data_IF_588869964635
#
_entry.id   IF_588869964635
#
_cell.length_a   1.000
_cell.length_b   1.000
_cell.length_c   1.000
_cell.angle_alpha   90.00
_cell.angle_beta   90.00
_cell.angle_gamma   90.00
#
_symmetry.space_group_name_H-M   'P 1'
#
loop_
_entity.id
_entity.type
_entity.pdbx_description
1 polymer ?
#
# COMPACT_ATOMS: atom_id res chain seq x y z
N UNK A 1 -56.82 4.83 17.47
CA UNK A 1 -55.91 6.21 17.50
C UNK A 1 -54.32 5.32 17.07
N UNK A 2 -53.88 5.00 16.06
CA UNK A 2 -52.25 3.96 15.47
C UNK A 2 -51.27 5.83 16.29
N UNK A 3 -50.89 5.43 17.22
CA UNK A 3 -49.78 6.73 17.28
C UNK A 3 -48.69 6.31 16.69
N UNK A 4 -48.56 7.19 15.45
CA UNK A 4 -47.77 7.47 14.27
C UNK A 4 -46.11 7.80 15.42
N UNK A 5 -45.53 6.81 15.76
CA UNK A 5 -44.24 6.87 16.20
C UNK A 5 -43.47 7.22 15.52
N UNK A 6 -43.36 8.91 15.03
CA UNK A 6 -41.84 8.90 14.03
C UNK A 6 -40.78 8.37 14.71
N UNK A 7 -40.62 7.33 13.75
CA UNK A 7 -39.22 6.87 14.09
C UNK A 7 -38.38 7.59 14.27
N UNK A 8 -37.34 8.47 15.04
CA UNK A 8 -36.27 9.55 15.64
C UNK A 8 -34.77 8.49 13.87
N UNK A 9 -34.63 9.38 13.42
CA UNK A 9 -33.51 9.30 12.86
C UNK A 9 -32.43 9.18 13.61
N UNK A 10 -31.49 7.76 13.43
CA UNK A 10 -30.34 7.60 14.10
C UNK A 10 -29.22 8.38 13.72
N UNK A 11 -28.32 8.34 15.60
CA UNK A 11 -27.44 10.03 15.17
C UNK A 11 -26.15 9.46 14.22
N UNK A 12 -25.97 7.72 14.15
CA UNK A 12 -25.04 7.08 13.67
C UNK A 12 -25.61 5.81 12.97
N UNK A 13 -24.96 5.77 12.12
CA UNK A 13 -25.43 4.34 11.05
C UNK A 13 -23.74 3.85 11.25
N UNK A 14 -23.85 2.69 11.65
CA UNK A 14 -22.53 1.76 11.97
C UNK A 14 -22.44 0.66 10.57
N UNK A 15 -21.72 0.42 9.58
CA UNK A 15 -21.68 -0.46 8.93
C UNK A 15 -20.76 -1.37 9.05
N UNK A 16 -20.87 -2.57 8.98
CA UNK A 16 -19.93 -3.66 9.04
C UNK A 16 -20.07 -4.31 7.68
N UNK A 17 -18.86 -4.38 6.93
CA UNK A 17 -19.00 -5.77 5.71
C UNK A 17 -18.59 -6.93 6.18
N UNK A 18 -19.01 -8.07 6.10
CA UNK A 18 -18.55 -9.47 6.87
C UNK A 18 -18.64 -10.33 5.74
N UNK A 19 -17.32 -10.99 5.95
CA UNK A 19 -16.78 -11.91 4.74
C UNK A 19 -15.60 -12.77 5.51
N UNK A 20 -15.94 -14.03 6.18
CA UNK A 20 -15.25 -15.12 6.35
C UNK A 20 -14.60 -14.95 7.92
N UNK A 21 -15.24 -14.58 8.89
CA UNK A 21 -14.50 -13.59 9.77
C UNK A 21 -14.94 -14.50 11.47
N UNK A 22 -15.98 -15.08 11.49
CA UNK A 22 -16.50 -16.21 12.41
C UNK A 22 -15.77 -16.04 13.97
N UNK A 23 -14.03 -15.70 13.54
CA UNK A 23 -13.73 -16.24 14.71
C UNK A 23 -13.34 -14.72 15.45
N UNK A 24 -13.62 -13.84 15.02
CA UNK A 24 -13.59 -12.00 15.45
C UNK A 24 -14.65 -11.42 15.37
N UNK A 25 -15.88 -11.88 14.61
CA UNK A 25 -17.29 -11.07 14.73
C UNK A 25 -17.89 -10.82 15.52
N UNK A 26 -17.86 -11.77 16.97
CA UNK A 26 -18.30 -11.70 18.29
C UNK A 26 -17.86 -10.53 18.77
N UNK A 27 -16.07 -10.02 18.81
CA UNK A 27 -15.53 -8.99 19.98
C UNK A 27 -16.24 -7.88 18.67
N UNK A 28 -16.36 -7.39 17.25
CA UNK A 28 -16.69 -6.35 16.73
C UNK A 28 -17.87 -5.94 17.17
N UNK A 29 -18.98 -7.15 16.91
CA UNK A 29 -20.57 -6.31 16.67
C UNK A 29 -20.53 -6.60 18.89
N UNK A 30 -19.62 -7.06 19.60
CA UNK A 30 -20.30 -6.81 20.94
C UNK A 30 -19.29 -5.41 21.51
N UNK A 31 -18.41 -4.95 20.82
CA UNK A 31 -17.79 -3.47 21.05
C UNK A 31 -18.33 -2.12 20.26
N UNK A 32 -19.25 -2.50 19.42
CA UNK A 32 -20.21 -1.50 19.15
C UNK A 32 -21.42 -1.46 19.59
N UNK A 33 -21.91 -2.74 20.33
CA UNK A 33 -23.36 -2.94 21.02
C UNK A 33 -22.89 -2.10 22.66
N UNK A 34 -21.76 -2.33 22.90
CA UNK A 34 -21.30 -1.54 24.14
C UNK A 34 -21.33 0.18 23.82
N UNK A 35 -21.42 0.47 22.87
CA UNK A 35 -21.17 2.12 22.76
C UNK A 35 -21.94 2.84 23.35
N UNK A 36 -21.13 4.11 24.41
CA UNK A 36 -22.10 5.02 25.01
C UNK A 36 -23.54 5.70 24.27
N UNK A 37 -22.71 6.11 23.33
CA UNK A 37 -23.93 6.72 22.10
C UNK A 37 -24.86 5.66 21.74
N UNK A 38 -26.29 5.41 22.59
CA UNK A 38 -27.10 4.50 22.18
C UNK A 38 -28.12 4.66 21.02
N UNK A 39 -28.24 5.81 20.64
CA UNK A 39 -28.84 6.33 19.11
C UNK A 39 -28.38 5.95 18.16
N UNK A 40 -28.00 4.84 17.73
CA UNK A 40 -27.70 3.73 16.50
C UNK A 40 -28.25 3.13 15.75
N UNK A 41 -28.18 3.00 14.71
CA UNK A 41 -28.48 1.74 13.82
C UNK A 41 -27.12 0.94 13.08
N UNK A 42 -26.70 -0.35 13.63
CA UNK A 42 -25.92 -0.94 13.31
C UNK A 42 -26.32 -1.99 11.71
N UNK A 43 -25.43 -1.91 10.61
CA UNK A 43 -25.76 -2.84 9.62
C UNK A 43 -24.53 -3.40 9.62
N UNK A 44 -25.29 -4.75 9.34
CA UNK A 44 -24.34 -6.02 9.22
C UNK A 44 -24.82 -6.49 7.98
N UNK A 45 -23.89 -6.55 7.20
CA UNK A 45 -24.01 -6.98 5.69
C UNK A 45 -22.71 -8.36 5.57
N UNK A 46 -23.64 -9.58 5.64
CA UNK A 46 -22.68 -10.79 5.59
C UNK A 46 -22.48 -10.81 3.76
N UNK A 47 -21.48 -11.08 3.17
CA UNK A 47 -21.38 -10.84 1.27
C UNK A 47 -21.25 -12.48 1.04
N UNK A 48 -22.08 -12.92 1.48
CA UNK A 48 -21.64 -14.35 1.22
C UNK A 48 -20.69 -15.55 1.94
N UNK A 49 -20.36 -15.23 3.04
CA UNK A 49 -19.77 -16.26 3.52
C UNK A 49 -20.11 -17.40 3.71
N UNK A 50 -19.15 -18.30 4.37
CA UNK A 50 -19.25 -19.88 4.02
C UNK A 50 -18.87 -20.39 5.63
N UNK A 51 -18.10 -19.48 6.15
CA UNK A 51 -18.32 -19.84 7.88
C UNK A 51 -19.96 -19.81 8.61
N UNK A 52 -19.24 -19.44 9.60
CA UNK A 52 -20.33 -18.76 10.86
C UNK A 52 -21.00 -17.92 10.50
N UNK A 53 -20.38 -16.82 9.86
CA UNK A 53 -20.75 -15.09 10.35
C UNK A 53 -22.46 -15.24 9.78
N UNK A 54 -22.99 -15.93 9.03
CA UNK A 54 -24.73 -15.54 8.62
C UNK A 54 -25.25 -16.08 9.60
N UNK A 55 -25.26 -16.85 10.64
CA UNK A 55 -26.00 -17.22 11.74
C UNK A 55 -25.57 -16.85 12.89
N UNK A 56 -24.05 -15.65 12.97
CA UNK A 56 -24.02 -14.68 13.86
C UNK A 56 -24.71 -13.59 13.71
N UNK A 57 -24.33 -13.45 12.55
CA UNK A 57 -25.37 -12.00 11.99
C UNK A 57 -26.77 -11.91 12.27
N UNK A 58 -27.67 -12.77 12.19
CA UNK A 58 -29.08 -13.34 12.24
C UNK A 58 -29.40 -13.37 13.59
N UNK A 59 -28.11 -13.95 14.87
CA UNK A 59 -28.64 -14.14 16.25
C UNK A 59 -28.35 -12.79 16.53
N UNK A 60 -27.52 -11.85 16.62
CA UNK A 60 -27.05 -10.43 17.06
C UNK A 60 -28.94 -9.93 16.68
N UNK A 61 -29.38 -10.02 15.23
CA UNK A 61 -30.50 -8.99 14.74
C UNK A 61 -31.45 -9.46 15.55
N UNK A 62 -31.45 -11.01 15.92
CA UNK A 62 -33.14 -11.43 17.28
C UNK A 62 -32.78 -10.49 18.19
N UNK A 63 -31.39 -10.13 19.10
CA UNK A 63 -31.20 -9.80 20.26
C UNK A 63 -31.21 -8.52 20.07
N UNK A 64 -30.92 -7.84 19.45
CA UNK A 64 -30.74 -6.08 19.51
C UNK A 64 -31.66 -5.43 18.03
N UNK A 65 -32.94 -4.48 18.56
CA UNK A 65 -33.77 -3.89 17.30
C UNK A 65 -32.91 -3.11 16.51
N UNK A 66 -31.67 -2.56 17.41
CA UNK A 66 -30.76 -1.48 16.59
C UNK A 66 -29.62 -2.28 15.00
N UNK A 67 -29.79 -3.96 15.15
CA UNK A 67 -29.13 -4.22 14.44
C UNK A 67 -30.17 -4.75 12.88
N UNK A 68 -29.64 -4.59 11.79
CA UNK A 68 -30.06 -4.65 10.33
C UNK A 68 -29.44 -5.64 9.98
N UNK A 69 -29.74 -6.84 9.96
CA UNK A 69 -28.94 -8.24 9.12
C UNK A 69 -29.13 -8.20 7.01
N UNK A 70 -28.14 -8.40 6.76
CA UNK A 70 -27.55 -8.03 5.42
C UNK A 70 -27.67 -9.60 5.01
N UNK A 71 -27.62 -10.38 3.91
CA UNK A 71 -26.88 -10.88 3.34
C UNK A 71 -27.10 -10.91 1.80
N UNK A 72 -26.26 -10.68 1.55
CA UNK A 72 -25.96 -10.98 -0.22
C UNK A 72 -25.24 -11.73 -0.72
N UNK A 73 -24.97 -12.34 -1.91
CA UNK A 73 -24.15 -13.08 -2.68
C UNK A 73 -22.52 -11.89 -2.72
N UNK A 74 -21.37 -13.29 -2.91
CA UNK A 74 -20.21 -12.21 -2.22
C UNK A 74 -19.98 -11.12 -3.57
N UNK A 75 -20.18 -10.04 -3.61
CA UNK A 75 -19.49 -9.22 -4.42
C UNK A 75 -18.25 -8.40 -4.42
N UNK A 76 -17.52 -8.62 -2.61
CA UNK A 76 -16.01 -7.81 -2.36
C UNK A 76 -16.82 -6.88 -1.22
N UNK A 77 -15.43 -6.47 -0.68
CA UNK A 77 -15.68 -5.42 0.10
C UNK A 77 -16.22 -4.03 -0.21
N UNK A 78 -15.95 -3.58 -1.04
CA UNK A 78 -16.46 -2.45 -1.67
C UNK A 78 -18.08 -2.13 -2.12
N UNK A 79 -19.05 -3.41 -2.07
CA UNK A 79 -20.18 -3.91 -2.41
C UNK A 79 -20.79 -4.17 -1.56
N UNK A 80 -20.49 -4.48 -0.73
CA UNK A 80 -20.57 -4.70 0.92
C UNK A 80 -20.75 -3.74 1.95
N UNK A 81 -19.92 -2.32 1.92
CA UNK A 81 -19.85 -1.38 2.13
C UNK A 81 -20.91 -0.24 1.49
N UNK A 82 -21.05 -0.02 0.50
CA UNK A 82 -21.93 0.54 -0.36
C UNK A 82 -23.31 0.22 -0.30
N UNK A 83 -23.68 -0.91 -0.18
CA UNK A 83 -25.04 -1.86 0.36
C UNK A 83 -25.24 -1.02 1.65
N UNK A 84 -24.15 -1.12 2.48
CA UNK A 84 -24.71 -0.53 4.18
C UNK A 84 -24.88 1.23 3.79
N UNK A 85 -24.31 1.67 3.28
CA UNK A 85 -24.43 3.17 2.62
C UNK A 85 -25.77 3.40 2.36
N UNK A 86 -26.52 2.86 1.38
CA UNK A 86 -27.76 2.50 1.16
C UNK A 86 -28.60 2.39 2.19
N UNK A 87 -28.15 2.11 2.31
CA UNK A 87 -29.24 1.19 3.86
C UNK A 87 -28.88 2.19 4.59
N UNK A 88 -28.17 2.97 5.12
CA UNK A 88 -28.01 3.31 5.97
C UNK A 88 -28.95 4.70 6.39
N UNK A 89 -29.36 4.59 7.39
CA UNK A 89 -30.75 5.93 7.47
C UNK A 89 -29.97 7.21 8.81
N UNK A 90 -29.03 7.15 9.29
CA UNK A 90 -28.16 7.85 10.24
C UNK A 90 -28.20 9.23 9.51
N UNK A 91 -27.61 10.20 10.79
CA UNK A 91 -27.50 11.56 10.44
C UNK A 91 -25.93 11.56 9.39
N UNK A 92 -25.13 10.74 10.51
CA UNK A 92 -23.60 10.32 10.24
C UNK A 92 -23.73 9.04 10.06
N UNK A 93 -22.57 8.49 9.30
CA UNK A 93 -22.10 7.13 9.26
C UNK A 93 -20.96 6.91 9.66
N UNK A 94 -20.49 5.46 10.08
CA UNK A 94 -19.34 4.96 10.20
C UNK A 94 -19.07 3.59 10.03
N UNK A 95 -17.48 2.90 9.65
CA UNK A 95 -17.30 1.51 8.97
C UNK A 95 -16.64 0.99 10.11
N UNK A 96 -17.28 -0.16 10.91
CA UNK A 96 -16.28 -0.84 11.51
C UNK A 96 -16.05 -2.23 10.83
N UNK A 97 -14.73 -2.94 10.55
CA UNK A 97 -13.95 -3.98 10.11
C UNK A 97 -14.40 -4.92 10.86
N UNK A 98 -14.82 -6.16 10.71
CA UNK A 98 -15.45 -7.07 11.25
C UNK A 98 -14.26 -7.84 11.93
N UNK A 99 -13.16 -8.26 11.86
CA UNK A 99 -11.98 -8.45 12.42
C UNK A 99 -11.41 -7.48 13.49
N UNK A 100 -11.61 -6.24 13.15
CA UNK A 100 -11.22 -5.04 14.77
C UNK A 100 -12.09 -5.12 15.89
N UNK A 101 -12.28 -4.25 16.56
CA UNK A 101 -13.22 -3.68 17.66
C UNK A 101 -12.63 -1.90 17.94
N UNK A 102 -13.52 -1.87 18.87
CA UNK A 102 -13.56 -0.43 18.80
C UNK A 102 -13.94 0.23 20.87
N UNK A 103 -13.22 1.00 20.69
CA UNK A 103 -13.51 1.83 22.73
C UNK A 103 -14.72 2.25 22.29
N UNK A 104 -15.46 2.32 23.85
CA UNK A 104 -16.74 1.98 23.80
C UNK A 104 -17.36 3.88 23.79
N UNK A 105 -16.47 4.69 23.81
CA UNK A 105 -16.91 6.33 23.40
C UNK A 105 -16.49 6.96 22.35
N UNK A 106 -16.06 5.99 21.55
CA UNK A 106 -15.59 6.09 19.71
C UNK A 106 -16.64 7.42 19.47
N UNK A 107 -17.89 6.32 19.34
CA UNK A 107 -18.71 7.25 18.51
C UNK A 107 -20.04 8.44 19.06
N UNK A 108 -19.65 8.13 20.08
CA UNK A 108 -20.17 9.70 21.32
C UNK A 108 -19.19 10.60 20.90
N UNK A 109 -17.82 10.61 21.15
CA UNK A 109 -16.42 11.57 21.03
C UNK A 109 -16.75 12.26 19.54
N UNK A 110 -16.87 10.93 18.50
CA UNK A 110 -17.09 11.79 17.32
C UNK A 110 -18.03 11.98 16.79
N UNK A 111 -19.29 12.01 16.95
CA UNK A 111 -20.61 12.50 16.82
C UNK A 111 -20.34 14.08 17.65
N UNK A 112 -19.90 13.88 18.93
CA UNK A 112 -20.05 15.42 19.21
C UNK A 112 -19.26 16.36 18.86
N UNK A 113 -18.31 15.84 18.32
CA UNK A 113 -17.35 16.72 17.31
C UNK A 113 -17.84 17.08 16.14
N UNK A 114 -18.95 16.27 15.43
CA UNK A 114 -19.02 16.47 14.93
C UNK A 114 -20.52 17.29 14.42
N UNK A 115 -21.19 17.38 15.16
CA UNK A 115 -22.31 18.26 15.50
C UNK A 115 -21.98 20.28 16.39
N UNK A 116 -20.60 19.83 17.00
CA UNK A 116 -20.01 21.00 17.57
C UNK A 116 -19.56 21.67 16.70
N UNK A 117 -18.93 21.25 15.74
CA UNK A 117 -18.22 22.17 14.72
C UNK A 117 -18.92 22.01 13.51
N UNK A 118 -19.89 21.46 13.16
CA UNK A 118 -20.63 21.38 11.89
C UNK A 118 -19.90 20.78 10.74
N UNK A 119 -19.20 19.99 10.99
CA UNK A 119 -18.24 19.08 10.02
C UNK A 119 -18.44 18.06 8.77
N UNK A 120 -18.42 17.63 7.93
CA UNK A 120 -18.47 16.86 7.52
C UNK A 120 -17.46 15.35 7.30
N UNK A 121 -16.71 15.79 8.20
CA UNK A 121 -15.76 14.45 8.08
C UNK A 121 -15.24 14.19 9.84
N UNK A 122 -14.79 13.82 10.66
CA UNK A 122 -14.23 13.57 11.90
C UNK A 122 -13.39 12.64 11.40
N UNK A 123 -12.26 12.45 11.78
CA UNK A 123 -11.42 11.47 11.87
C UNK A 123 -10.21 11.21 12.69
N UNK A 124 -9.61 10.03 12.97
CA UNK A 124 -8.70 9.94 13.97
C UNK A 124 -7.95 9.23 13.83
N UNK A 125 -6.69 8.93 14.81
CA UNK A 125 -5.81 7.87 14.70
C UNK A 125 -6.21 6.36 15.44
N UNK A 126 -5.11 5.36 15.58
CA UNK A 126 -5.45 4.29 15.65
C UNK A 126 -4.86 3.36 16.16
N UNK A 127 -5.04 2.36 16.79
CA UNK A 127 -4.53 1.45 17.69
C UNK A 127 -4.22 0.26 17.32
N UNK A 128 -2.70 -0.03 16.57
CA UNK A 128 -2.41 -1.57 16.40
C UNK A 128 -1.99 -2.25 17.25
N UNK A 129 -3.54 -3.36 17.00
CA UNK A 129 -3.36 -4.37 18.04
C UNK A 129 -2.49 -5.81 18.00
N UNK A 130 -2.08 -6.23 18.73
CA UNK A 130 -1.64 -7.63 19.08
C UNK A 130 -2.11 -8.43 19.68
N UNK A 131 -2.70 -9.71 19.33
CA UNK A 131 -2.77 -10.82 20.41
C UNK A 131 -2.01 -11.86 20.94
N UNK A 132 -0.68 -10.73 21.58
CA UNK A 132 0.25 -10.98 21.85
C UNK A 132 0.16 -10.25 23.23
N UNK A 133 0.29 -10.79 25.28
CA UNK A 133 -0.30 -10.39 25.93
C UNK A 133 1.03 -9.39 26.49
N UNK A 134 2.57 -9.17 25.74
CA UNK A 134 3.27 -8.55 26.05
C UNK A 134 3.43 -7.08 25.35
N UNK A 135 2.60 -7.14 23.90
CA UNK A 135 2.41 -6.61 22.84
C UNK A 135 1.21 -6.13 22.65
N UNK A 136 0.58 -5.54 23.39
CA UNK A 136 -1.32 -5.79 22.94
C UNK A 136 -1.70 -4.40 22.18
N UNK A 137 -1.18 -3.09 22.41
CA UNK A 137 -1.20 -2.03 21.67
C UNK A 137 -0.19 -1.31 21.30
N UNK A 138 -0.62 -0.61 20.48
CA UNK A 138 0.93 0.22 20.31
C UNK A 138 0.00 1.59 18.98
N UNK A 139 -0.30 2.67 19.66
CA UNK A 139 -0.69 4.03 19.17
C UNK A 139 0.44 4.31 17.31
N UNK A 140 -0.51 3.90 16.58
CA UNK A 140 -0.09 4.32 14.96
C UNK A 140 0.26 5.78 15.03
N UNK A 141 2.22 6.31 14.78
CA UNK A 141 2.02 6.95 14.72
C UNK A 141 2.08 8.03 13.80
N UNK A 142 1.41 6.96 12.35
CA UNK A 142 1.42 7.67 11.24
C UNK A 142 0.69 8.54 11.34
N UNK A 143 -0.37 8.89 12.18
CA UNK A 143 -1.69 9.89 12.24
C UNK A 143 -1.87 10.48 13.56
N UNK A 144 -0.87 10.85 14.19
CA UNK A 144 -0.76 10.96 15.64
C UNK A 144 0.10 12.87 15.25
N UNK A 145 -0.67 13.76 15.62
CA UNK A 145 -0.67 15.25 15.91
C UNK A 145 -0.03 16.04 14.05
N UNK A 146 -1.16 15.77 13.61
CA UNK A 146 -0.81 16.00 12.15
C UNK A 146 -2.04 17.07 11.36
N UNK A 147 -2.57 17.39 12.36
CA UNK A 147 -3.67 18.67 12.10
C UNK A 147 -3.63 19.36 12.85
N UNK A 148 -4.21 20.26 12.89
CA UNK A 148 -4.51 21.19 13.89
C UNK A 148 -5.62 20.71 15.00
N UNK A 149 -5.13 20.71 15.96
CA UNK A 149 -5.89 20.41 17.37
C UNK A 149 -7.55 21.51 17.69
N UNK A 150 -7.80 20.98 18.06
CA UNK A 150 -9.48 21.26 18.36
C UNK A 150 -10.01 22.40 17.47
N UNK A 151 -9.34 22.32 16.26
CA UNK A 151 -10.10 23.72 15.19
C UNK A 151 -10.61 22.42 14.02
N UNK A 152 -11.82 22.73 13.26
CA UNK A 152 -11.76 22.21 12.32
C UNK A 152 -11.09 22.61 11.52
N UNK A 153 -10.61 22.24 10.05
CA UNK A 153 -9.75 22.61 9.03
C UNK A 153 -10.37 22.32 7.88
N UNK A 154 -9.76 22.87 6.50
CA UNK A 154 -9.29 22.79 5.26
C UNK A 154 -8.62 21.52 4.42
N UNK A 155 -8.87 20.55 3.94
CA UNK A 155 -7.94 19.71 3.20
C UNK A 155 -6.37 20.91 2.45
N UNK A 156 -7.09 21.53 2.10
CA UNK A 156 -6.44 22.81 0.95
C UNK A 156 -5.32 23.69 1.86
N UNK A 157 -5.82 24.03 3.02
CA UNK A 157 -4.51 24.38 4.39
C UNK A 157 -3.89 23.58 4.94
N UNK A 158 -4.38 22.31 5.26
CA UNK A 158 -3.54 21.21 5.68
C UNK A 158 -3.78 20.02 5.14
N UNK A 159 -3.53 19.76 4.10
CA UNK A 159 -3.14 18.59 3.11
C UNK A 159 -2.21 17.43 3.68
N UNK A 160 -1.69 17.61 4.94
CA UNK A 160 -1.25 16.35 5.45
C UNK A 160 -1.58 15.29 5.40
N UNK A 161 -2.88 14.87 6.00
CA UNK A 161 -3.96 13.86 5.95
C UNK A 161 -3.76 12.68 4.63
N UNK A 162 -3.49 13.68 3.08
CA UNK A 162 -3.43 13.02 1.88
C UNK A 162 -2.39 12.21 1.82
N UNK A 163 -1.46 12.36 2.82
CA UNK A 163 -0.29 11.63 2.85
C UNK A 163 -0.09 10.30 4.14
N UNK A 164 -0.92 10.17 4.76
CA UNK A 164 -1.71 9.09 5.72
C UNK A 164 -2.31 7.67 5.49
N UNK A 165 -2.04 6.74 6.73
CA UNK A 165 -3.07 5.79 5.97
C UNK A 165 -4.23 5.95 6.07
N UNK A 166 -4.99 5.47 5.10
CA UNK A 166 -6.64 5.71 4.57
C UNK A 166 -7.34 5.55 5.52
N UNK A 167 -7.40 4.46 6.41
CA UNK A 167 -7.98 4.22 7.57
C UNK A 167 -9.42 4.55 7.69
N UNK A 168 -10.24 4.59 6.66
CA UNK A 168 -11.82 4.88 6.42
C UNK A 168 -12.51 4.66 7.37
N UNK A 169 -12.41 3.40 8.67
CA UNK A 169 -12.75 2.79 9.95
C UNK A 169 -12.66 3.97 10.85
N UNK A 170 -11.78 4.67 10.96
CA UNK A 170 -11.17 5.44 12.18
C UNK A 170 -12.33 6.67 12.13
N UNK A 171 -13.12 6.55 11.10
CA UNK A 171 -13.67 8.00 10.45
C UNK A 171 -15.31 8.08 10.82
N UNK A 172 -15.90 9.41 11.16
CA UNK A 172 -17.19 9.73 11.47
C UNK A 172 -18.26 10.58 10.09
N UNK A 173 -18.59 10.41 9.25
CA UNK A 173 -18.80 11.39 7.95
C UNK A 173 -20.65 11.65 7.85
N UNK A 174 -20.72 12.71 7.71
CA UNK A 174 -22.06 13.23 7.13
C UNK A 174 -22.82 12.28 6.34
N UNK A 175 -23.79 11.46 6.62
CA UNK A 175 -24.08 10.75 5.46
C UNK A 175 -25.15 11.48 4.13
N UNK A 176 -25.60 12.46 4.47
CA UNK A 176 -25.77 13.55 3.80
C UNK A 176 -24.59 14.37 2.80
N UNK A 177 -23.44 14.13 3.13
CA UNK A 177 -22.10 14.54 2.36
C UNK A 177 -22.24 13.51 1.37
N UNK A 178 -22.50 12.46 1.66
CA UNK A 178 -21.59 11.10 1.13
C UNK A 178 -22.52 10.91 0.20
N UNK A 179 -23.86 10.90 0.05
CA UNK A 179 -24.74 10.86 -0.57
C UNK A 179 -24.98 11.81 -1.75
N UNK A 180 -24.96 12.92 -1.70
CA UNK A 180 -25.08 13.64 -2.32
C UNK A 180 -23.97 13.98 -3.39
N UNK A 181 -22.45 13.92 -3.22
CA UNK A 181 -21.47 13.79 -3.83
C UNK A 181 -21.37 12.42 -4.69
N UNK A 182 -22.28 11.48 -4.11
CA UNK A 182 -21.75 10.19 -4.96
C UNK A 182 -20.93 9.75 -4.31
N UNK A 183 -20.39 9.48 -3.15
CA UNK A 183 -19.11 8.82 -2.51
C UNK A 183 -19.56 7.96 -2.68
N UNK A 184 -18.81 6.45 -3.17
CA UNK A 184 -18.40 4.90 -3.15
C UNK A 184 -17.28 4.55 -2.88
N UNK A 185 -17.56 3.45 -2.29
CA UNK A 185 -16.20 2.65 -1.78
C UNK A 185 -16.22 1.65 -3.47
N UNK A 186 -14.90 1.91 -4.02
CA UNK A 186 -14.64 0.78 -5.49
C UNK A 186 -15.17 -0.26 -5.03
N UNK A 187 -15.91 -0.93 -6.08
CA UNK A 187 -16.47 -2.19 -6.30
C UNK A 187 -15.19 -3.37 -6.85
N UNK A 188 -14.31 -2.67 -7.98
CA UNK A 188 -13.54 -3.01 -8.29
C UNK A 188 -12.57 -4.11 -7.74
N UNK A 189 -11.77 -5.15 -8.41
CA UNK A 189 -10.64 -6.06 -7.77
C UNK A 189 -11.35 -6.44 -6.48
N UNK A 190 -12.43 -6.41 -5.77
CA UNK A 190 -13.02 -7.14 -4.80
C UNK A 190 -13.32 -6.06 -3.76
N UNK A 191 -12.81 -4.66 -4.06
CA UNK A 191 -12.65 -3.87 -3.45
C UNK A 191 -11.10 -3.25 -2.56
N UNK A 192 -9.93 -4.00 -2.79
CA UNK A 192 -8.68 -4.34 -2.28
C UNK A 192 -7.97 -2.92 -2.65
N UNK A 193 -8.07 -2.00 -1.79
CA UNK A 193 -7.08 -1.03 -1.71
C UNK A 193 -8.45 0.14 -1.81
N UNK A 194 -9.72 0.05 -2.10
CA UNK A 194 -10.65 0.92 -2.33
C UNK A 194 -10.82 1.75 -1.38
N UNK A 195 -10.18 1.90 0.01
CA UNK A 195 -10.11 3.15 0.70
C UNK A 195 -9.50 4.21 0.69
N UNK A 196 -8.22 3.91 -0.30
CA UNK A 196 -7.87 4.85 -0.92
C UNK A 196 -8.80 5.97 -1.85
N UNK A 197 -9.55 5.68 -2.59
CA UNK A 197 -10.27 6.79 -3.44
C UNK A 197 -11.50 7.21 -2.38
N UNK A 198 -11.70 6.62 -1.64
CA UNK A 198 -12.76 7.48 -0.62
C UNK A 198 -12.12 8.50 0.19
N UNK A 199 -10.47 8.03 0.64
CA UNK A 199 -10.24 9.35 1.39
C UNK A 199 -9.78 10.41 -0.03
N UNK A 200 -9.24 10.01 -0.57
CA UNK A 200 -9.38 11.35 -1.43
C UNK A 200 -10.70 12.23 -1.87
N UNK A 201 -11.88 11.28 -2.26
CA UNK A 201 -13.19 11.56 -2.08
C UNK A 201 -13.05 12.34 -1.10
N UNK A 202 -13.70 12.14 0.16
CA UNK A 202 -13.91 12.46 1.56
C UNK A 202 -13.24 13.32 2.01
N UNK A 203 -11.87 13.58 1.83
CA UNK A 203 -11.26 14.78 2.62
C UNK A 203 -11.15 16.11 1.08
N UNK A 204 -11.03 16.07 0.30
CA UNK A 204 -10.97 16.77 -0.95
C UNK A 204 -12.51 17.66 -0.92
N UNK A 205 -13.62 16.90 -1.03
CA UNK A 205 -15.42 17.31 -1.10
C UNK A 205 -15.53 17.82 0.43
N UNK A 206 -14.94 17.61 1.61
CA UNK A 206 -15.58 17.76 2.78
C UNK A 206 -15.20 19.27 2.44
N UNK A 207 -16.44 20.15 3.24
CA UNK A 207 -16.17 21.67 3.45
C UNK A 207 -15.35 21.75 4.63
N UNK A 208 -15.24 20.90 5.77
CA UNK A 208 -14.53 21.01 7.23
C UNK A 208 -14.99 19.68 7.30
N UNK A 209 -13.42 19.10 7.97
CA UNK A 209 -12.77 18.17 8.82
C UNK A 209 -12.53 18.71 9.73
N UNK A 210 -12.68 17.67 10.73
CA UNK A 210 -12.25 17.64 12.37
C UNK A 210 -11.30 16.66 12.41
N UNK A 211 -9.89 16.72 13.57
CA UNK A 211 -9.53 15.73 13.59
C UNK A 211 -9.13 15.49 14.87
N UNK A 212 -9.44 14.29 15.82
CA UNK A 212 -9.44 13.69 17.18
C UNK A 212 -8.13 12.87 17.32
N UNK A 213 -7.40 13.01 18.42
CA UNK A 213 -6.60 13.06 18.90
C UNK A 213 -6.11 11.24 19.43
N UNK A 214 -7.40 11.11 20.08
CA UNK A 214 -7.39 9.80 20.53
C UNK A 214 -7.64 8.83 19.56
N UNK A 215 -7.22 7.98 19.98
CA UNK A 215 -7.18 6.73 19.08
C UNK A 215 -8.27 5.58 20.08
N UNK A 216 -9.41 5.80 19.04
CA UNK A 216 -10.77 4.90 19.27
C UNK A 216 -10.67 3.34 19.01
N UNK A 217 -10.05 3.41 18.04
CA UNK A 217 -10.41 1.86 16.83
C UNK A 217 -9.04 1.12 17.18
N UNK A 218 -9.20 -0.01 17.40
CA UNK A 218 -8.05 -1.21 17.46
C UNK A 218 -7.91 -2.17 16.25
N UNK A 219 -6.91 -1.48 15.46
CA UNK A 219 -6.76 -2.50 14.29
C UNK A 219 -5.65 -3.59 14.36
N UNK A 220 -6.51 -4.94 13.99
CA UNK A 220 -5.82 -6.32 14.48
C UNK A 220 -4.56 -6.95 13.51
N UNK A 221 -3.58 -6.26 14.41
CA UNK A 221 -2.81 -7.44 13.48
C UNK A 221 -2.23 -8.90 13.08
N UNK A 222 -3.41 -9.74 14.13
CA UNK A 222 -2.70 -10.70 14.27
C UNK A 222 -3.66 -12.10 13.28
N UNK A 223 -4.66 -11.55 12.41
CA UNK A 223 -5.26 -12.03 11.34
C UNK A 223 -5.02 -12.17 10.22
N UNK A 224 -3.86 -13.45 10.11
CA UNK A 224 -3.68 -14.35 8.85
C UNK A 224 -4.07 -14.21 7.29
N UNK A 225 -5.10 -13.96 7.84
CA UNK A 225 -6.33 -14.33 6.41
C UNK A 225 -6.36 -12.80 6.07
N UNK A 226 -6.06 -11.60 7.14
CA UNK A 226 -6.24 -10.25 6.54
C UNK A 226 -5.52 -10.17 4.66
N UNK A 227 -6.55 -9.38 4.34
CA UNK A 227 -5.71 -8.41 2.67
C UNK A 227 -4.31 -7.98 2.94
N UNK A 228 -4.31 -7.67 4.45
CA UNK A 228 -2.75 -7.03 4.40
C UNK A 228 -1.73 -7.89 4.37
N UNK A 229 -1.90 -9.38 4.37
CA UNK A 229 -0.94 -10.18 4.71
C UNK A 229 -0.79 -10.78 3.12
N UNK A 230 -1.82 -10.88 2.29
CA UNK A 230 -1.96 -11.52 0.83
C UNK A 230 -0.72 -10.75 0.44
N UNK A 231 0.06 -11.09 -0.81
CA UNK A 231 0.30 -10.41 -1.92
C UNK A 231 -0.24 -9.84 -3.28
N UNK A 232 0.05 -8.48 -3.28
CA UNK A 232 -0.69 -7.92 -4.53
C UNK A 232 -1.19 -8.70 -5.78
N UNK A 233 -2.44 -7.99 -6.28
CA UNK A 233 -2.02 -7.91 -7.98
C UNK A 233 -1.21 -7.32 -8.47
N UNK A 234 -1.11 -7.16 -9.61
CA UNK A 234 0.14 -6.19 -10.32
C UNK A 234 -1.12 -5.09 -10.50
N UNK A 235 -2.11 -5.26 -10.98
CA UNK A 235 -2.77 -4.11 -11.46
C UNK A 235 -3.85 -3.65 -10.53
N UNK A 236 -3.79 -4.23 -8.84
CA UNK A 236 -4.81 -3.37 -8.23
C UNK A 236 -4.53 -1.95 -7.67
N UNK A 237 -2.82 -1.30 -7.71
CA UNK A 237 -2.88 0.07 -7.49
C UNK A 237 -3.42 1.16 -8.51
N UNK A 238 -3.01 0.19 -10.17
CA UNK A 238 -2.96 1.36 -10.80
C UNK A 238 -4.45 1.35 -11.43
N UNK A 239 -5.33 0.02 -10.95
CA UNK A 239 -6.73 0.12 -11.23
C UNK A 239 -7.64 1.46 -9.99
N UNK A 240 -7.12 1.64 -9.18
CA UNK A 240 -7.18 3.10 -7.94
C UNK A 240 -6.85 4.41 -8.48
N UNK A 241 -5.63 4.44 -9.53
CA UNK A 241 -4.78 5.63 -10.17
C UNK A 241 -6.18 6.02 -10.96
N UNK A 242 -6.51 4.81 -11.94
CA UNK A 242 -7.40 5.43 -12.73
C UNK A 242 -8.59 6.02 -12.42
N UNK A 243 -9.37 5.41 -11.45
CA UNK A 243 -10.03 5.98 -10.79
C UNK A 243 -10.06 7.52 -10.16
N UNK A 244 -9.25 7.48 -9.42
CA UNK A 244 -8.52 9.11 -8.91
C UNK A 244 -8.14 9.77 -10.05
N UNK A 245 -7.65 9.14 -10.97
CA UNK A 245 -7.10 10.34 -12.60
C UNK A 245 -8.49 11.12 -12.83
N UNK A 246 -9.71 10.37 -13.03
CA UNK A 246 -11.19 10.62 -13.28
C UNK A 246 -11.77 11.63 -12.58
N UNK A 247 -11.32 11.05 -11.09
CA UNK A 247 -11.77 12.27 -10.14
C UNK A 247 -11.51 13.41 -10.19
N UNK A 248 -10.05 14.03 -10.08
CA UNK A 248 -9.27 14.82 -10.31
C UNK A 248 -9.36 15.14 -11.69
N UNK A 249 -9.99 14.70 -12.88
CA UNK A 249 -9.97 16.06 -13.84
C UNK A 249 -11.40 16.32 -13.54
N UNK A 250 -12.51 15.94 -13.11
CA UNK A 250 -13.84 16.87 -12.40
C UNK A 250 -13.39 18.00 -11.60
N UNK A 251 -12.12 17.57 -10.71
CA UNK A 251 -11.70 18.84 -9.84
C UNK A 251 -10.55 19.70 -10.01
N UNK A 252 -10.21 20.18 -10.71
CA UNK A 252 -9.19 20.48 -11.59
C UNK A 252 -8.63 22.01 -10.50
N UNK A 253 -9.73 22.44 -10.30
CA UNK A 253 -8.85 23.82 -9.43
C UNK A 253 -8.28 23.04 -7.85
N UNK A 254 -9.20 22.40 -7.08
CA UNK A 254 -9.19 21.80 -6.13
C UNK A 254 -7.55 20.72 -6.44
N UNK A 255 -7.29 19.79 -7.27
CA UNK A 255 -6.30 18.82 -7.33
C UNK A 255 -4.73 20.40 -7.58
N UNK A 256 -4.87 21.33 -8.30
CA UNK A 256 -4.10 22.53 -8.19
C UNK A 256 -3.57 22.44 -6.77
N UNK A 257 -4.15 22.67 -6.09
CA UNK A 257 -3.76 22.75 -4.79
C UNK A 257 -3.13 21.92 -3.80
N UNK A 258 -3.90 20.81 -3.94
CA UNK A 258 -2.83 19.93 -3.62
C UNK A 258 -2.18 18.67 -4.36
N UNK A 259 -1.81 19.20 -5.28
CA UNK A 259 -0.99 17.89 -6.63
C UNK A 259 0.05 17.42 -5.55
N UNK A 260 1.32 18.49 -5.19
CA UNK A 260 2.38 17.65 -4.03
C UNK A 260 1.99 16.82 -3.61
N UNK A 261 1.12 17.36 -2.76
CA UNK A 261 0.84 15.90 -1.69
C UNK A 261 0.90 15.07 -2.45
N UNK A 262 -0.45 14.86 -3.10
CA UNK A 262 -1.33 13.49 -4.24
C UNK A 262 -0.01 13.02 -4.82
N UNK A 263 1.12 14.06 -5.63
CA UNK A 263 2.42 13.19 -6.55
C UNK A 263 3.20 12.49 -4.99
N UNK A 264 3.52 12.76 -4.03
CA UNK A 264 4.21 11.96 -3.09
C UNK A 264 3.35 10.93 -2.66
N UNK A 265 2.34 10.92 -2.32
CA UNK A 265 1.45 10.02 -2.33
C UNK A 265 1.34 8.70 -3.27
N UNK A 266 1.00 8.97 -4.14
CA UNK A 266 0.74 8.26 -5.42
C UNK A 266 2.65 7.53 -5.76
N UNK A 267 3.22 7.97 -5.88
CA UNK A 267 4.86 8.11 -5.91
C UNK A 267 5.07 6.50 -4.58
N UNK A 268 4.42 6.93 -3.49
CA UNK A 268 4.82 6.44 -2.26
C UNK A 268 4.04 4.64 -2.56
N UNK A 269 2.82 5.16 -2.89
CA UNK A 269 1.77 3.68 -2.76
C UNK A 269 2.34 2.70 -4.30
N UNK A 270 2.52 3.48 -5.09
CA UNK A 270 3.23 2.21 -6.37
C UNK A 270 4.02 2.08 -5.89
N UNK A 271 5.83 2.19 -5.30
CA UNK A 271 6.89 1.62 -4.81
C UNK A 271 6.19 0.68 -3.65
N UNK A 272 5.25 0.60 -2.84
CA UNK A 272 4.67 -0.09 -1.86
C UNK A 272 4.04 -1.26 -2.56
N UNK A 273 3.46 -0.74 -3.48
CA UNK A 273 2.36 -1.70 -4.10
C UNK A 273 3.72 -2.98 -5.02
N UNK A 274 4.63 -1.91 -5.93
CA UNK A 274 5.76 -2.83 -6.16
C UNK A 274 6.71 -3.85 -5.21
N UNK A 275 6.64 -3.50 -4.07
CA UNK A 275 7.20 -3.98 -2.98
C UNK A 275 6.72 -5.72 -2.45
N UNK A 276 4.95 -5.58 -3.13
CA UNK A 276 4.10 -6.73 -2.35
C UNK A 276 3.57 -7.54 -3.70
N UNK A 277 4.23 -7.18 -5.09
CA UNK A 277 3.74 -8.04 -5.77
C UNK A 277 4.89 -9.43 -6.03
N UNK A 278 4.26 -9.97 -6.64
CA UNK A 278 5.15 -11.35 -7.09
C UNK A 278 6.59 -10.61 -8.09
N UNK A 279 8.21 -11.19 -8.12
CA UNK A 279 9.22 -10.53 -8.55
C UNK A 279 9.05 -10.92 -9.91
N UNK A 280 7.97 -11.91 -10.75
CA UNK A 280 8.23 -11.73 -12.29
C UNK A 280 7.08 -10.76 -12.44
N UNK A 281 6.25 -10.16 -11.85
CA UNK A 281 5.18 -8.73 -12.16
C UNK A 281 6.31 -7.47 -11.96
N UNK A 282 7.41 -7.58 -11.55
CA UNK A 282 7.97 -6.22 -11.07
C UNK A 282 8.25 -4.93 -12.53
N UNK A 283 8.91 -6.02 -13.26
CA UNK A 283 8.63 -5.18 -15.11
C UNK A 283 7.80 -4.65 -15.61
N UNK A 284 6.58 -5.34 -15.37
CA UNK A 284 5.41 -4.87 -15.49
C UNK A 284 4.91 -3.50 -14.58
N UNK A 285 4.74 -4.11 -13.31
CA UNK A 285 4.61 -2.74 -12.78
C UNK A 285 5.52 -1.08 -12.68
N UNK A 286 6.91 -1.81 -13.10
CA UNK A 286 7.64 -0.40 -13.76
C UNK A 286 7.16 0.17 -14.36
N UNK A 287 6.76 -0.43 -15.39
CA UNK A 287 6.23 -0.16 -17.14
C UNK A 287 5.26 0.84 -16.94
N UNK A 288 4.10 0.27 -16.04
CA UNK A 288 2.54 0.91 -15.99
C UNK A 288 3.17 2.70 -14.60
N UNK A 289 4.16 2.25 -13.68
CA UNK A 289 4.48 3.31 -13.11
C UNK A 289 5.01 4.08 -14.15
N UNK A 290 5.96 4.15 -15.11
CA UNK A 290 6.42 5.33 -15.78
C UNK A 290 5.21 5.65 -16.62
N UNK A 291 4.42 5.07 -17.36
CA UNK A 291 2.85 5.49 -17.95
C UNK A 291 2.42 6.96 -16.96
N UNK A 292 1.96 6.55 -15.80
CA UNK A 292 1.41 7.44 -14.72
C UNK A 292 2.37 8.68 -14.38
N UNK A 293 3.99 8.34 -14.25
CA UNK A 293 4.83 9.56 -14.12
C UNK A 293 4.99 10.31 -14.93
N UNK A 294 4.93 9.72 -16.05
CA UNK A 294 4.63 10.64 -17.84
C UNK A 294 3.70 11.87 -17.45
N UNK A 295 2.80 11.69 -16.90
CA UNK A 295 1.54 12.62 -17.04
C UNK A 295 1.75 13.61 -15.71
N UNK A 296 2.61 12.90 -14.81
CA UNK A 296 2.58 13.96 -13.56
C UNK A 296 3.51 15.15 -14.47
N UNK A 297 3.66 16.30 -13.39
CA UNK A 297 4.38 17.27 -13.89
C UNK A 297 5.78 17.50 -12.97
N UNK A 298 7.02 17.04 -13.53
CA UNK A 298 8.17 17.15 -13.16
C UNK A 298 8.61 18.00 -12.34
N UNK A 299 8.28 18.87 -12.32
CA UNK A 299 8.69 20.95 -11.85
C UNK A 299 7.87 20.51 -10.38
N UNK A 300 7.19 20.29 -10.37
CA UNK A 300 6.72 20.10 -8.95
C UNK A 300 7.07 18.92 -7.82
N UNK A 301 7.45 17.77 -8.45
CA UNK A 301 8.47 16.88 -7.81
C UNK A 301 9.85 17.52 -7.43
N UNK A 302 10.53 18.31 -8.58
CA UNK A 302 11.96 18.23 -8.30
C UNK A 302 11.66 19.41 -7.86
N UNK A 303 10.78 20.51 -7.23
CA UNK A 303 10.42 21.76 -6.03
C UNK A 303 9.90 21.04 -5.12
N UNK A 304 9.39 20.01 -4.62
CA UNK A 304 8.95 19.83 -3.54
C UNK A 304 9.55 19.47 -2.68
N UNK A 305 9.50 19.99 -0.99
CA UNK A 305 10.01 19.72 -0.21
C UNK A 305 9.84 18.22 0.71
N UNK A 306 8.67 17.27 0.18
CA UNK A 306 8.23 16.25 0.62
C UNK A 306 9.06 14.43 -0.10
N UNK A 307 9.39 14.86 -1.27
CA UNK A 307 10.11 14.10 -1.54
C UNK A 307 11.95 13.97 -1.84
N UNK A 308 12.22 12.80 -0.98
CA UNK A 308 13.73 12.94 -0.79
C UNK A 308 14.65 12.84 -1.93
N UNK A 309 15.81 13.21 -1.89
CA UNK A 309 16.75 13.30 -3.31
C UNK A 309 16.91 11.83 -3.63
N UNK A 310 16.18 11.11 -3.12
CA UNK A 310 16.47 9.15 -4.28
C UNK A 310 14.98 9.25 -4.59
N UNK A 311 14.03 9.78 -4.27
CA UNK A 311 12.94 9.53 -4.42
C UNK A 311 12.52 10.68 -5.46
N UNK A 312 12.91 11.47 -5.65
CA UNK A 312 13.25 12.62 -6.84
C UNK A 312 14.11 12.02 -8.15
N UNK A 313 15.63 11.62 -7.57
CA UNK A 313 16.40 11.08 -8.92
C UNK A 313 15.23 9.97 -9.08
N UNK A 314 14.52 8.93 -8.46
CA UNK A 314 13.75 7.40 -9.13
C UNK A 314 12.73 7.92 -10.10
N UNK A 315 11.64 8.85 -9.83
CA UNK A 315 11.27 9.97 -10.32
C UNK A 315 11.54 10.54 -11.62
N UNK A 316 12.39 10.98 -12.09
CA UNK A 316 13.28 11.53 -12.76
C UNK A 316 13.07 10.17 -13.83
N UNK A 317 13.64 9.27 -12.94
CA UNK A 317 14.59 8.64 -13.81
C UNK A 317 13.31 7.58 -14.56
N UNK A 318 11.90 7.29 -14.02
CA UNK A 318 10.96 6.70 -14.38
C UNK A 318 10.13 7.71 -15.25
N UNK A 319 10.13 8.80 -15.43
CA UNK A 319 9.32 9.68 -16.17
C UNK A 319 9.98 10.15 -17.89
N UNK A 320 11.16 9.86 -17.48
CA UNK A 320 12.09 9.81 -18.73
C UNK A 320 11.50 9.06 -20.31
N UNK A 321 10.67 10.13 -20.80
CA UNK A 321 10.11 9.69 -22.47
C UNK A 321 11.25 8.01 -23.02
N UNK A 322 12.39 7.94 -22.83
CA UNK A 322 13.02 6.55 -23.63
C UNK A 322 13.27 5.57 -21.87
N UNK A 323 12.88 5.80 -21.06
CA UNK A 323 12.73 4.79 -19.92
C UNK A 323 12.42 3.41 -20.72
N UNK A 324 11.51 3.19 -21.06
CA UNK A 324 11.52 1.99 -21.85
C UNK A 324 12.43 1.12 -23.03
N UNK A 325 13.23 2.40 -23.94
CA UNK A 325 13.97 2.13 -24.45
C UNK A 325 15.23 1.34 -23.80
N UNK A 326 15.90 2.66 -22.16
CA UNK A 326 17.04 2.03 -21.64
C UNK A 326 17.03 0.62 -21.00
N UNK A 327 15.78 0.24 -20.64
CA UNK A 327 15.33 -0.71 -19.94
C UNK A 327 15.88 -1.86 -20.72
N UNK A 328 15.04 -2.01 -21.78
CA UNK A 328 15.27 -2.96 -23.20
C UNK A 328 17.06 -3.16 -23.17
N UNK A 329 17.20 -1.66 -23.48
CA UNK A 329 19.09 -1.90 -23.72
C UNK A 329 19.69 -2.67 -22.57
N UNK A 330 19.67 -2.28 -21.37
CA UNK A 330 19.86 -2.70 -20.29
C UNK A 330 19.72 -4.03 -19.88
N UNK A 331 19.01 -4.77 -20.20
CA UNK A 331 18.08 -6.44 -20.09
C UNK A 331 18.76 -6.97 -21.31
N UNK A 332 18.84 -6.01 -22.75
CA UNK A 332 19.88 -6.85 -24.00
C UNK A 332 21.49 -7.22 -23.19
N UNK A 333 21.85 -5.80 -22.91
CA UNK A 333 23.10 -6.03 -22.13
C UNK A 333 23.23 -7.02 -21.26
N UNK A 334 22.61 -7.13 -20.43
CA UNK A 334 22.27 -8.40 -19.54
C UNK A 334 22.39 -9.59 -19.68
N UNK A 335 21.69 -10.26 -20.91
CA UNK A 335 21.16 -10.92 -21.44
C UNK A 335 22.71 -11.45 -22.22
N UNK A 336 23.12 -10.66 -22.84
CA UNK A 336 24.40 -10.67 -23.38
C UNK A 336 25.58 -11.34 -22.71
N UNK A 337 25.84 -10.54 -22.24
CA UNK A 337 26.97 -10.70 -20.61
C UNK A 337 26.38 -10.08 -19.66
N UNK A 338 26.64 -10.41 -18.18
CA UNK A 338 26.66 -9.96 -17.08
C UNK A 338 26.97 -11.36 -15.69
N UNK A 339 27.32 -10.50 -14.58
CA UNK A 339 28.02 -11.17 -13.92
C UNK A 339 27.32 -10.21 -12.56
N UNK A 340 26.15 -10.84 -11.85
CA UNK A 340 25.64 -10.56 -10.71
C UNK A 340 25.64 -11.61 -9.76
N UNK A 341 25.47 -10.74 -8.19
CA UNK A 341 25.20 -11.54 -7.44
C UNK A 341 23.84 -12.05 -7.17
N UNK A 342 23.44 -12.97 -6.39
CA UNK A 342 22.21 -13.96 -6.21
C UNK A 342 21.77 -12.92 -4.72
N UNK A 343 20.61 -12.69 -5.00
CA UNK A 343 19.45 -11.82 -3.97
C UNK A 343 19.92 -12.24 -2.50
N UNK A 344 20.37 -13.78 -2.08
CA UNK A 344 21.19 -14.39 -0.88
C UNK A 344 22.32 -14.37 -0.54
N UNK A 345 23.58 -13.60 -1.87
CA UNK A 345 24.39 -12.59 -1.84
C UNK A 345 26.14 -14.09 -1.77
N UNK A 346 25.22 -15.29 -1.60
CA UNK A 346 25.58 -16.83 -1.47
C UNK A 346 26.44 -16.79 -2.76
N UNK A 347 25.76 -17.08 -3.78
CA UNK A 347 25.90 -17.04 -5.09
C UNK A 347 26.39 -15.66 -5.75
N UNK A 348 27.26 -16.39 -6.99
CA UNK A 348 27.25 -15.40 -8.22
C UNK A 348 26.60 -16.07 -9.25
N UNK A 349 26.24 -15.23 -10.19
CA UNK A 349 25.41 -15.84 -11.73
C UNK A 349 25.97 -15.14 -12.97
N UNK A 350 26.56 -15.88 -13.39
CA UNK A 350 26.66 -15.10 -14.64
C UNK A 350 25.88 -15.59 -15.85
N UNK A 351 25.68 -14.60 -16.44
CA UNK A 351 24.81 -14.55 -18.08
C UNK A 351 25.24 -14.44 -19.09
N UNK A 352 25.54 -15.76 -20.31
CA UNK A 352 26.23 -15.68 -21.32
C UNK A 352 25.20 -15.39 -22.29
N UNK A 353 24.27 -14.90 -22.98
CA UNK A 353 23.54 -14.99 -24.31
C UNK A 353 22.43 -15.77 -24.01
N UNK A 354 21.92 -14.96 -22.97
CA UNK A 354 20.13 -14.94 -22.31
C UNK A 354 20.71 -16.75 -20.94
N UNK A 355 21.80 -17.30 -21.38
CA UNK A 355 21.66 -18.85 -20.71
C UNK A 355 22.50 -18.30 -19.23
N UNK A 356 21.69 -18.12 -18.01
CA UNK A 356 21.90 -18.33 -16.65
C UNK A 356 23.08 -19.59 -15.71
N UNK A 357 24.00 -19.21 -15.38
CA UNK A 357 25.00 -20.10 -14.69
C UNK A 357 25.24 -19.59 -13.34
N UNK A 358 24.79 -20.65 -11.95
CA UNK A 358 24.72 -20.01 -10.92
C UNK A 358 25.93 -20.74 -10.14
N UNK A 359 26.67 -20.03 -9.36
CA UNK A 359 27.57 -21.04 -8.65
C UNK A 359 27.72 -20.78 -7.56
N UNK A 360 28.26 -21.43 -6.51
CA UNK A 360 28.36 -21.24 -4.80
C UNK A 360 30.03 -20.13 -4.80
N UNK A 361 29.93 -19.42 -3.88
CA UNK A 361 31.71 -19.39 -3.59
C UNK A 361 31.92 -19.76 -2.92
N UNK A 362 33.23 -20.60 -3.22
CA UNK A 362 33.92 -21.15 -2.37
C UNK A 362 34.44 -20.45 -1.27
N UNK A 363 34.93 -21.57 0.17
CA UNK A 363 35.58 -20.79 1.41
C UNK A 363 36.88 -20.36 1.28
N UNK A 364 36.93 -19.55 2.47
CA UNK A 364 37.97 -18.26 2.52
C UNK A 364 39.24 -18.36 2.53
N UNK A 365 39.90 -18.97 2.04
CA UNK A 365 41.58 -19.61 1.87
C UNK A 365 41.63 -19.69 0.40
N UNK A 366 41.22 -19.79 -0.70
CA UNK A 366 41.40 -19.44 -2.41
C UNK A 366 40.20 -19.35 -3.33
N UNK A 367 40.04 -18.22 -3.06
CA UNK A 367 38.52 -18.00 -3.63
C UNK A 367 38.68 -18.17 -5.32
N UNK A 368 38.66 -19.46 -5.52
CA UNK A 368 38.62 -19.85 -6.68
C UNK A 368 37.35 -21.00 -7.19
N UNK A 369 36.69 -20.07 -8.53
CA UNK A 369 35.57 -20.56 -8.22
C UNK A 369 35.71 -21.02 -10.40
N UNK A 370 35.13 -22.72 -10.73
CA UNK A 370 35.16 -22.68 -11.87
C UNK A 370 33.86 -23.62 -11.69
N UNK A 371 33.26 -23.73 -13.36
CA UNK A 371 31.80 -23.77 -13.78
C UNK A 371 32.31 -24.84 -14.82
N UNK A 372 31.77 -26.31 -14.32
CA UNK A 372 31.81 -27.54 -15.36
C UNK A 372 30.54 -27.47 -16.22
N UNK A 373 30.63 -27.16 -17.17
CA UNK A 373 29.83 -27.59 -18.56
C UNK A 373 29.61 -29.15 -18.64
N UNK A 374 28.39 -29.62 -18.98
CA UNK A 374 28.12 -30.60 -19.13
C UNK A 374 29.14 -31.82 -19.31
N UNK A 375 30.29 -31.46 -19.53
CA UNK A 375 31.55 -32.46 -20.44
C UNK A 375 32.42 -32.07 -19.79
N UNK A 376 33.04 -32.30 -18.89
CA UNK A 376 34.89 -32.25 -18.72
C UNK A 376 35.73 -31.53 -18.47
N UNK A 377 35.32 -30.37 -19.69
CA UNK A 377 36.30 -29.16 -19.11
C UNK A 377 35.31 -28.30 -18.70
N UNK A 378 36.10 -27.00 -17.60
CA UNK A 378 35.75 -25.64 -16.94
C UNK A 378 35.96 -24.89 -18.02
N UNK A 379 34.44 -24.60 -18.78
CA UNK A 379 34.62 -23.69 -19.47
C UNK A 379 35.01 -21.88 -18.88
N UNK A 380 34.47 -22.24 -17.99
CA UNK A 380 34.94 -20.94 -16.75
C UNK A 380 35.69 -20.89 -16.00
N UNK A 381 36.65 -20.30 -15.47
CA UNK A 381 37.23 -20.21 -14.17
C UNK A 381 37.75 -19.09 -13.69
N UNK A 382 37.61 -18.69 -12.60
CA UNK A 382 38.04 -17.25 -11.96
C UNK A 382 39.03 -17.91 -10.65
N UNK A 383 40.11 -17.07 -10.79
CA UNK A 383 40.95 -17.16 -9.66
C UNK A 383 41.79 -15.99 -9.28
N UNK A 384 41.46 -16.06 -8.32
CA UNK A 384 41.82 -14.98 -7.07
C UNK A 384 43.15 -14.96 -6.31
N UNK A 385 44.17 -14.48 -6.55
CA UNK A 385 45.28 -14.85 -5.48
C UNK A 385 45.59 -13.30 -5.31
N UNK A 386 45.81 -12.91 -4.02
CA UNK A 386 46.67 -11.76 -3.34
C UNK A 386 46.12 -10.88 -4.30
N UNK A 387 45.10 -10.30 -4.37
CA UNK A 387 44.33 -9.18 -4.88
C UNK A 387 44.18 -9.19 -6.50
N UNK A 388 44.56 -9.88 -6.60
CA UNK A 388 43.94 -10.38 -8.69
C UNK A 388 43.40 -11.28 -8.96
N UNK A 389 42.18 -10.63 -9.57
CA UNK A 389 41.29 -12.05 -10.07
C UNK A 389 41.73 -12.17 -11.63
N UNK A 390 41.52 -13.10 -12.17
CA UNK A 390 41.49 -13.58 -13.68
C UNK A 390 40.70 -14.84 -13.63
N UNK A 391 39.94 -14.34 -14.95
CA UNK A 391 38.98 -14.91 -15.50
C UNK A 391 39.34 -15.94 -16.65
N UNK A 392 38.77 -16.88 -16.73
CA UNK A 392 39.82 -17.48 -18.16
C UNK A 392 38.27 -18.30 -18.59
N UNK A 393 38.06 -18.43 -19.95
CA UNK A 393 37.03 -19.32 -20.63
C UNK A 393 38.14 -20.37 -21.12
N UNK A 394 37.92 -21.71 -21.42
CA UNK A 394 38.42 -22.82 -22.02
C UNK A 394 40.12 -22.44 -20.87
N UNK A 395 40.04 -22.36 -20.02
CA UNK A 395 41.57 -21.73 -19.35
C UNK A 395 42.35 -21.54 -19.98
N UNK A 396 41.94 -20.29 -21.08
CA UNK A 396 42.70 -18.83 -21.30
C UNK A 396 41.71 -17.79 -20.68
N UNK A 397 43.17 -16.83 -20.44
CA UNK A 397 42.36 -15.80 -19.79
C UNK A 397 42.06 -14.58 -20.44
N UNK A 398 41.02 -14.01 -20.00
CA UNK A 398 39.63 -13.14 -20.92
C UNK A 398 40.19 -11.97 -20.24
N UNK A 399 40.06 -11.95 -18.67
CA UNK A 399 40.16 -10.45 -18.24
C UNK A 399 40.71 -10.73 -16.82
N UNK A 400 41.59 -9.80 -16.68
CA UNK A 400 42.47 -9.48 -15.58
C UNK A 400 42.22 -8.34 -14.74
N UNK A 401 41.73 -8.32 -13.68
CA UNK A 401 41.78 -7.41 -12.85
C UNK A 401 42.46 -7.55 -11.53
N UNK A 402 43.32 -6.34 -11.18
CA UNK A 402 43.98 -6.02 -9.85
C UNK A 402 43.41 -4.78 -9.10
N UNK A 403 43.63 -5.03 -7.85
CA UNK A 403 43.31 -4.27 -6.95
C UNK A 403 44.46 -3.57 -6.25
N UNK A 404 44.45 -2.32 -6.06
CA UNK A 404 45.90 -1.81 -5.61
C UNK A 404 45.35 -1.30 -4.22
N UNK A 405 45.76 -0.31 -3.56
CA UNK A 405 45.10 0.09 -2.09
C UNK A 405 44.41 1.86 -2.81
N UNK A 406 45.03 1.81 -3.73
CA UNK A 406 44.00 3.23 -4.31
C UNK A 406 43.41 3.39 -5.83
N UNK A 407 43.18 1.89 -6.25
CA UNK A 407 43.07 2.21 -7.52
C UNK A 407 42.53 0.55 -8.14
N UNK A 408 41.69 0.66 -8.65
CA UNK A 408 40.93 -0.65 -9.83
C UNK A 408 41.25 -0.59 -11.03
N UNK A 409 42.73 -1.76 -11.26
CA UNK A 409 42.87 -1.50 -12.57
C UNK A 409 42.46 -2.86 -13.38
N UNK A 410 41.25 -2.95 -14.28
CA UNK A 410 40.66 -4.06 -15.22
C UNK A 410 41.63 -3.81 -16.44
N UNK A 411 41.89 -5.10 -17.29
CA UNK A 411 42.45 -5.13 -18.45
C UNK A 411 41.37 -6.43 -19.18
N UNK A 412 41.12 -5.98 -20.07
CA UNK A 412 40.02 -7.16 -20.99
C UNK A 412 41.12 -7.62 -22.22
N UNK A 413 41.11 -8.88 -22.03
CA UNK A 413 42.44 -9.94 -23.12
C UNK A 413 41.15 -10.60 -24.14
N UNK A 414 41.51 -10.90 -25.48
CA UNK A 414 40.79 -11.25 -26.31
C UNK A 414 42.46 -12.04 -26.81
N UNK A 415 42.04 -13.36 -26.79
CA UNK A 415 43.07 -14.48 -26.88
C UNK A 415 44.42 -14.55 -26.44
N UNK A 416 44.35 -13.54 -25.29
CA UNK A 416 45.44 -13.39 -24.94
C UNK A 416 46.41 -12.02 -25.05
N UNK A 417 45.51 -11.65 -25.88
CA UNK A 417 45.87 -10.10 -26.30
C UNK A 417 45.11 -8.73 -25.49
N UNK A 418 46.02 -7.86 -25.10
CA UNK A 418 44.83 -6.54 -24.45
C UNK A 418 44.42 -5.74 -25.15
N UNK A 419 43.46 -5.63 -25.02
CA UNK A 419 42.66 -4.91 -26.35
C UNK A 419 41.79 -3.68 -25.51
N UNK A 420 41.65 -3.41 -24.24
CA UNK A 420 40.86 -2.66 -23.00
C UNK A 420 41.55 -2.45 -22.08
N UNK A 421 42.41 -1.05 -20.96
CA UNK A 421 42.52 -0.96 -20.12
C UNK A 421 41.81 -0.29 -19.15
N UNK A 422 41.02 -0.26 -18.65
CA UNK A 422 40.19 0.90 -17.58
C UNK A 422 40.87 0.74 -15.97
N UNK A 423 41.19 2.20 -15.24
CA UNK A 423 41.60 2.11 -13.80
C UNK A 423 40.60 3.09 -13.47
N UNK A 424 39.78 2.87 -12.72
CA UNK A 424 39.46 3.82 -11.59
C UNK A 424 39.87 4.02 -9.88
N UNK A 425 40.60 5.70 -10.04
CA UNK A 425 40.65 5.74 -8.66
C UNK A 425 39.67 5.18 -7.73
N UNK A 426 39.94 4.80 -6.41
CA UNK A 426 39.37 5.11 -5.37
C UNK A 426 39.51 6.15 -4.37
N UNK A 427 38.39 6.97 -4.19
CA UNK A 427 38.64 8.35 -3.41
C UNK A 427 38.26 7.74 -2.51
#
# INVERSE_FOLDING_TARGET
>A
MKKNTVKMQPKVSIIVPIYGVEKYLHQCVDSILAQTLKDIEIILVDDGSKDKCPQIVDEYAKKDKRIVAVHQPNGGYGRAVNHGIELATGEYMGIVEPDDWIEPDMYETLYKHAKQYDVDVVKGPYNDYFDNPRVYRKLCDHAHNICPEHNPFNIYEYPMPLQHHASIWTGLYRLKFIKDNGIQVLEKNKGRYADQNWRYETLMLAKNIYWENQPFYNYRLTNENASSFKKNNPDDVFDIYIELDKFLKKHPQEFEQIKEHLYIEIYRHMFWNLSRVDQKYSQYCLNRIHKVFQKMDINVVKKSKFFSKDEKNMFIKLSDKNYAMKVALKKLQDNIFSIKKSSSRRHKILTVLGIKFKWKNADDYTNKYSMKLFFFFPLFSLVQINGKSVYKIFGIPVLKKRKMANSITTKYYLLGIPFIKVSKKIV
#
